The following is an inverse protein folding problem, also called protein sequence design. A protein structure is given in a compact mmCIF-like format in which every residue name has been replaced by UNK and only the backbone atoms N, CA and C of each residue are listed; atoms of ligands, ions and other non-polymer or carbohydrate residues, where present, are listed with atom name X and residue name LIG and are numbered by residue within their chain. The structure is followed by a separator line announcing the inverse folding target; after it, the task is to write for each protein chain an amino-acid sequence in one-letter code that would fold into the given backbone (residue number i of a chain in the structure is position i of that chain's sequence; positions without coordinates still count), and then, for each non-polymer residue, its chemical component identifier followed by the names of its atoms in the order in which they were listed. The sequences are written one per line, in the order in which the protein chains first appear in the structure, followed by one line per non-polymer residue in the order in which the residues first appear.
data_IF_865718065472
#
_entry.id   IF_865718065472
#
_cell.length_a   1.000
_cell.length_b   1.000
_cell.length_c   1.000
_cell.angle_alpha   90.00
_cell.angle_beta   90.00
_cell.angle_gamma   90.00
#
_symmetry.space_group_name_H-M   'P 1'
#
loop_
_entity.id
_entity.type
_entity.pdbx_description
1 polymer ?
#
# COMPACT_ATOMS: atom_id res chain seq x y z
N UNK A 1 -17.48 3.01 16.58
CA UNK A 1 -17.56 2.41 15.14
C UNK A 1 -16.46 3.59 14.18
N UNK A 2 -15.20 2.29 13.94
CA UNK A 2 -14.29 3.06 12.98
C UNK A 2 -15.09 2.95 11.85
N UNK A 3 -14.81 3.96 10.88
CA UNK A 3 -15.02 4.56 9.76
C UNK A 3 -13.77 3.11 8.61
N UNK A 4 -15.23 2.47 7.91
CA UNK A 4 -14.28 1.36 6.94
C UNK A 4 -13.76 2.51 6.16
N UNK A 5 -11.74 2.51 5.93
CA UNK A 5 -11.34 3.02 5.36
C UNK A 5 -11.37 2.41 4.01
N UNK A 6 -12.09 2.88 2.37
CA UNK A 6 -12.62 2.04 1.78
C UNK A 6 -11.09 2.22 0.87
N UNK A 7 -10.72 1.03 0.01
CA UNK A 7 -9.15 1.61 -0.87
C UNK A 7 -10.66 1.75 -2.19
N UNK A 8 -9.77 3.02 -2.72
CA UNK A 8 -10.57 3.66 -4.02
C UNK A 8 -10.02 2.87 -5.18
N UNK A 9 -11.06 2.13 -5.81
CA UNK A 9 -10.55 1.39 -6.99
C UNK A 9 -9.75 1.89 -8.41
N UNK A 10 -10.25 3.69 -8.54
CA UNK A 10 -9.33 4.60 -9.46
C UNK A 10 -7.90 4.90 -9.44
N UNK A 11 -7.44 4.42 -8.03
CA UNK A 11 -6.47 5.31 -7.56
C UNK A 11 -5.50 4.00 -6.51
N UNK A 12 -6.31 2.42 -7.10
CA UNK A 12 -5.51 1.63 -6.38
C UNK A 12 -4.14 0.91 -6.85
N UNK A 13 -3.65 0.89 -6.12
CA UNK A 13 -2.20 0.35 -6.50
C UNK A 13 -2.89 -1.27 -6.97
N UNK A 14 -2.04 -2.02 -8.08
CA UNK A 14 -2.85 -3.18 -8.64
C UNK A 14 -0.98 -4.22 -9.04
N UNK A 15 -1.31 -5.22 -7.94
CA UNK A 15 0.07 -5.75 -8.05
C UNK A 15 -0.29 -6.73 -9.09
N UNK A 16 1.31 -6.55 -10.07
CA UNK A 16 1.26 -7.14 -11.07
C UNK A 16 2.46 -8.40 -11.26
N UNK A 17 3.44 -8.74 -10.90
CA UNK A 17 4.25 -9.69 -10.24
C UNK A 17 3.27 -11.18 -9.94
N UNK A 18 3.31 -12.32 -10.41
CA UNK A 18 2.37 -12.90 -10.24
C UNK A 18 3.53 -13.94 -9.64
N UNK A 19 3.04 -14.08 -8.19
CA UNK A 19 3.57 -14.86 -6.70
C UNK A 19 2.41 -15.53 -6.25
N UNK A 20 2.62 -16.43 -6.08
CA UNK A 20 1.35 -17.11 -5.53
C UNK A 20 1.20 -16.75 -4.26
N UNK A 21 -0.11 -16.78 -3.71
CA UNK A 21 -1.20 -16.45 -4.43
C UNK A 21 -1.24 -15.35 -5.28
N UNK A 22 -1.71 -15.94 -6.73
CA UNK A 22 -1.84 -14.30 -8.01
C UNK A 22 -2.72 -13.67 -7.45
N UNK A 23 -2.89 -12.62 -6.22
CA UNK A 23 -3.58 -11.66 -6.12
C UNK A 23 -2.95 -10.26 -6.95
N UNK A 24 -3.95 -9.57 -7.32
CA UNK A 24 -3.68 -8.19 -7.70
C UNK A 24 -4.30 -6.78 -7.07
N UNK A 25 -4.44 -7.55 -5.63
CA UNK A 25 -4.79 -6.44 -4.86
C UNK A 25 -3.83 -6.11 -3.06
N UNK A 26 -3.67 -4.99 -3.08
CA UNK A 26 -3.76 -4.73 -1.64
C UNK A 26 -4.26 -2.97 -1.59
N UNK A 27 -4.61 -2.90 -0.19
CA UNK A 27 -5.44 -1.86 0.07
C UNK A 27 -4.19 -0.61 0.28
N UNK A 28 -3.57 -0.27 -0.83
CA UNK A 28 -3.09 0.88 -1.25
C UNK A 28 -3.56 1.53 -2.28
N UNK A 29 -3.06 2.97 -2.19
CA UNK A 29 -3.73 3.94 -3.47
C UNK A 29 -2.66 4.87 -3.60
N UNK A 30 -1.84 5.22 -4.88
CA UNK A 30 -2.23 6.61 -5.21
C UNK A 30 -2.24 7.82 -4.80
N UNK A 31 -1.45 8.63 -4.40
CA UNK A 31 -1.68 10.05 -4.19
C UNK A 31 -0.58 11.07 -4.87
N UNK A 32 -1.29 12.21 -5.56
CA UNK A 32 -0.49 13.25 -6.03
C UNK A 32 -0.87 14.24 -5.41
N UNK A 33 -0.48 15.93 -5.22
CA UNK A 33 -0.66 16.73 -4.59
C UNK A 33 -0.25 17.49 -6.19
N UNK A 34 -1.82 18.21 -6.33
CA UNK A 34 -1.47 18.94 -7.50
C UNK A 34 -0.47 20.65 -7.48
N UNK A 35 0.26 20.26 -6.39
CA UNK A 35 1.20 21.35 -6.21
C UNK A 35 2.67 20.65 -5.81
N UNK A 36 2.75 19.64 -5.75
CA UNK A 36 3.94 18.63 -5.73
C UNK A 36 3.92 17.86 -6.88
N UNK A 37 5.15 17.47 -7.63
CA UNK A 37 5.80 16.71 -8.71
C UNK A 37 5.58 14.93 -8.09
N UNK A 38 5.97 15.50 -6.66
CA UNK A 38 6.12 13.62 -5.81
C UNK A 38 4.78 12.94 -6.07
N UNK A 39 5.07 12.00 -6.34
CA UNK A 39 3.54 10.43 -6.07
C UNK A 39 3.91 9.74 -5.09
N UNK A 40 3.20 9.73 -4.26
CA UNK A 40 3.19 8.65 -2.83
C UNK A 40 2.10 7.39 -2.76
N UNK A 41 2.54 6.42 -2.52
CA UNK A 41 1.55 4.99 -2.08
C UNK A 41 1.16 5.60 -0.70
N UNK A 42 -0.11 5.45 -0.65
CA UNK A 42 -0.62 5.42 1.29
C UNK A 42 -1.43 3.94 1.37
N UNK A 43 -0.96 3.23 2.10
CA UNK A 43 -1.32 1.80 2.51
C UNK A 43 -1.99 1.75 4.01
N UNK A 44 -2.77 0.85 4.24
CA UNK A 44 -2.61 0.36 5.38
C UNK A 44 -1.18 -0.31 5.82
N UNK A 45 -1.31 -0.29 7.49
CA UNK A 45 -0.47 -1.04 7.70
C UNK A 45 -0.39 -2.74 7.53
N UNK A 46 0.90 -3.74 6.79
CA UNK A 46 0.69 -4.82 6.79
C UNK A 46 0.05 -5.81 7.93
N UNK A 47 -0.66 -6.60 7.37
CA UNK A 47 -1.33 -7.88 7.67
C UNK A 47 -0.80 -8.95 7.92
N UNK A 48 -0.92 -9.86 8.93
CA UNK A 48 0.09 -11.43 8.69
C UNK A 48 0.24 -12.01 7.46
N UNK A 49 -1.54 -12.09 6.40
CA UNK A 49 -1.61 -12.18 5.19
C UNK A 49 -1.58 -11.65 4.20
N UNK A 50 -1.04 -9.77 4.51
CA UNK A 50 -0.35 -9.22 3.55
C UNK A 50 0.76 -9.29 3.00
N UNK A 51 1.49 -9.77 3.90
CA UNK A 51 2.97 -8.82 4.63
C UNK A 51 3.94 -9.05 3.32
N UNK A 52 3.58 -10.19 2.61
CA UNK A 52 4.17 -10.10 1.16
C UNK A 52 3.94 -9.85 0.30
N UNK A 53 2.31 -9.23 0.01
CA UNK A 53 2.35 -8.65 -1.07
C UNK A 53 2.77 -7.03 -0.87
N UNK A 54 2.81 -6.30 0.43
CA UNK A 54 3.16 -5.21 0.76
C UNK A 54 4.37 -5.22 0.15
N UNK A 55 5.51 -6.31 0.29
CA UNK A 55 6.95 -6.29 0.00
C UNK A 55 6.81 -6.32 -1.55
N UNK A 56 5.82 -6.94 -1.83
CA UNK A 56 5.76 -7.56 -3.68
C UNK A 56 5.60 -5.73 -4.04
N UNK A 57 4.87 -5.18 -3.61
CA UNK A 57 4.34 -3.61 -3.65
C UNK A 57 5.63 -2.77 -3.93
N UNK A 58 6.26 -3.04 -2.71
CA UNK A 58 7.80 -2.17 -3.11
C UNK A 58 8.40 -2.55 -3.73
N UNK A 59 8.70 -3.32 -3.98
CA UNK A 59 9.80 -3.83 -5.22
C UNK A 59 9.50 -3.46 -6.45
N UNK A 60 7.71 -4.04 -6.57
CA UNK A 60 7.15 -3.34 -8.37
C UNK A 60 7.27 -2.16 -8.46
N UNK A 61 6.74 -1.27 -7.32
CA UNK A 61 6.91 0.20 -7.40
C UNK A 61 8.13 1.06 -7.31
N UNK A 62 9.21 0.10 -7.40
CA UNK A 62 10.81 0.46 -6.82
C UNK A 62 10.77 1.81 -5.99
N UNK A 63 9.98 1.93 -4.77
CA UNK A 63 9.94 2.50 -3.73
C UNK A 63 11.05 2.46 -2.89
N UNK A 64 11.84 3.45 -3.10
CA UNK A 64 13.10 4.19 -2.42
C UNK A 64 12.90 4.39 -0.64
N UNK A 65 12.25 4.92 -0.25
CA UNK A 65 11.61 4.78 1.36
C UNK A 65 10.61 4.36 1.39
N UNK A 66 9.89 4.08 2.75
CA UNK A 66 8.91 3.59 3.54
C UNK A 66 8.86 4.64 4.86
N UNK A 67 7.78 5.38 5.08
CA UNK A 67 7.64 6.37 5.87
C UNK A 67 6.22 5.63 6.99
N UNK A 68 6.74 4.99 8.20
CA UNK A 68 5.56 4.51 8.97
C UNK A 68 5.31 5.90 10.20
N UNK A 69 4.38 5.73 10.12
CA UNK A 69 3.38 7.22 10.84
C UNK A 69 2.90 6.52 12.12
N UNK A 70 2.74 5.22 12.52
CA UNK A 70 2.63 4.72 13.72
C UNK A 70 3.29 3.71 14.63
N UNK A 71 3.70 3.93 15.74
CA UNK A 71 4.44 3.16 16.75
C UNK A 71 3.40 1.98 16.67
N UNK A 72 4.81 0.83 16.30
CA UNK A 72 4.81 -0.71 16.29
C UNK A 72 4.31 -1.52 18.19
N UNK A 73 4.56 -0.86 18.76
CA UNK A 73 3.75 -1.22 20.05
C UNK A 73 2.32 -0.09 20.69
N UNK A 74 1.69 -0.91 20.17
CA UNK A 74 0.48 -1.29 21.17
C UNK A 74 -0.05 -2.48 21.80
N UNK A 75 0.62 -2.86 22.92
CA UNK A 75 0.95 -3.65 23.64
C UNK A 75 -0.02 -2.75 25.14
#
# INVERSE_FOLDING_TARGET
MLQDVVCLDHSRVVLTFEVPPCSNYIHANWIRFEKHDRVFIATQAPMENTIEDFWRMIFQESCSAIINLVNVRSS
#
